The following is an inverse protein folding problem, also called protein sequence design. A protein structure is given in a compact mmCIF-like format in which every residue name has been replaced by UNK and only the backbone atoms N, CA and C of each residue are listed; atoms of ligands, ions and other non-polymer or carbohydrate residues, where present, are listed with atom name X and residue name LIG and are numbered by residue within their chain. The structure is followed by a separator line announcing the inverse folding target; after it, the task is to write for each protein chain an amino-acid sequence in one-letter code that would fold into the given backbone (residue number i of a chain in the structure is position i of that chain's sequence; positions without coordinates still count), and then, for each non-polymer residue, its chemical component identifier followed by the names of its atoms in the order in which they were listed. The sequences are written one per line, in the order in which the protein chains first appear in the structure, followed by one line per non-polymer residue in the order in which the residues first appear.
data_IF_174866419326
#
_entry.id   IF_174866419326
#
_cell.length_a   1.000
_cell.length_b   1.000
_cell.length_c   1.000
_cell.angle_alpha   90.00
_cell.angle_beta   90.00
_cell.angle_gamma   90.00
#
_symmetry.space_group_name_H-M   'P 1'
#
loop_
_entity.id
_entity.type
_entity.pdbx_description
1 polymer ?
#
# COMPACT_ATOMS: atom_id res chain seq x y z
N UNK A 1 28.12 -9.13 -4.17
CA UNK A 1 27.75 -7.25 -3.27
C UNK A 1 26.06 -7.14 -3.00
N UNK A 2 25.77 -6.77 -1.91
CA UNK A 2 24.49 -6.82 -1.33
C UNK A 2 23.93 -5.35 -2.29
N UNK A 3 23.02 -5.57 -2.80
CA UNK A 3 22.81 -4.92 -3.84
C UNK A 3 22.16 -3.68 -3.08
N UNK A 4 22.95 -2.22 -3.30
CA UNK A 4 22.60 -1.05 -1.99
C UNK A 4 21.30 -0.86 -2.20
N UNK A 5 20.66 -0.01 -1.26
CA UNK A 5 20.36 1.11 -1.30
C UNK A 5 19.92 1.94 -1.63
N UNK A 6 19.44 2.31 -3.01
CA UNK A 6 19.06 3.48 -3.35
C UNK A 6 17.63 4.15 -3.15
N UNK A 7 17.57 5.41 -3.23
CA UNK A 7 16.51 6.24 -2.87
C UNK A 7 14.71 5.80 -3.57
N UNK A 8 15.15 5.14 -4.80
CA UNK A 8 14.02 4.58 -5.54
C UNK A 8 13.51 3.40 -4.91
N UNK A 9 14.71 2.66 -4.29
CA UNK A 9 13.92 1.05 -3.49
C UNK A 9 13.31 1.48 -1.87
N UNK A 10 14.35 2.68 -1.77
CA UNK A 10 13.65 2.70 -0.31
C UNK A 10 12.16 3.61 -0.19
N UNK A 11 12.00 4.76 -1.36
CA UNK A 11 11.05 5.37 -1.37
C UNK A 11 9.60 3.80 -2.00
N UNK A 12 10.12 3.02 -2.92
CA UNK A 12 9.44 1.94 -3.30
C UNK A 12 8.60 1.11 -1.92
N UNK A 13 9.53 0.61 -1.58
CA UNK A 13 9.43 -0.35 -0.10
C UNK A 13 8.54 0.42 0.84
N UNK A 14 8.91 1.75 1.51
CA UNK A 14 8.18 2.55 2.20
C UNK A 14 6.78 2.88 1.79
N UNK A 15 6.46 2.85 0.50
CA UNK A 15 5.38 2.89 -0.17
C UNK A 15 4.51 2.18 -0.09
N UNK A 16 4.95 0.81 -0.36
CA UNK A 16 4.59 -0.27 -0.33
C UNK A 16 4.11 -1.13 0.77
N UNK A 17 5.04 -0.68 2.01
CA UNK A 17 4.54 -0.94 3.82
C UNK A 17 3.47 -0.06 3.83
N UNK A 18 3.34 1.11 3.58
CA UNK A 18 2.02 2.36 3.84
C UNK A 18 1.32 1.64 3.35
N UNK A 19 0.91 1.10 1.63
CA UNK A 19 -0.16 0.52 0.96
C UNK A 19 -0.73 -0.74 1.27
N UNK A 20 0.16 -2.11 1.83
CA UNK A 20 -0.09 -2.58 2.67
C UNK A 20 -1.31 -2.74 4.20
N UNK A 21 -0.43 -1.15 4.59
CA UNK A 21 -1.23 -1.06 6.32
C UNK A 21 -2.23 0.09 5.98
N UNK A 22 -2.25 0.83 4.98
CA UNK A 22 -3.96 1.44 4.72
C UNK A 22 -4.91 0.68 4.05
N UNK A 23 -4.15 -0.40 3.04
CA UNK A 23 -5.01 -1.29 2.55
C UNK A 23 -5.70 -2.20 2.98
N UNK A 24 -5.15 -2.92 3.84
CA UNK A 24 -5.42 -3.61 5.45
C UNK A 24 -6.83 -2.64 6.26
N UNK A 25 -6.09 -1.76 6.40
CA UNK A 25 -7.17 -0.98 7.27
C UNK A 25 -8.70 -0.34 6.95
N UNK A 26 -8.43 0.23 5.35
CA UNK A 26 -9.57 0.32 4.57
C UNK A 26 -10.25 -0.89 4.09
N UNK A 27 -9.95 -1.51 3.87
CA UNK A 27 -10.47 -3.26 4.01
C UNK A 27 -11.37 -4.07 4.80
N UNK A 28 -10.56 -4.08 6.00
CA UNK A 28 -11.06 -4.37 6.75
C UNK A 28 -12.56 -3.57 7.69
N UNK A 29 -12.13 -2.52 7.36
CA UNK A 29 -13.47 -0.94 8.45
C UNK A 29 -14.97 -1.83 8.20
N UNK A 30 -15.32 -2.09 8.96
CA UNK A 30 -16.73 -2.13 8.99
C UNK A 30 -17.80 -0.99 8.19
N UNK A 31 -17.46 -0.22 8.36
CA UNK A 31 -17.97 1.10 8.08
C UNK A 31 -17.15 1.55 6.49
N UNK A 32 -18.27 1.48 5.32
CA UNK A 32 -17.21 1.69 4.04
C UNK A 32 -18.26 2.73 3.46
N UNK A 33 -17.89 3.51 2.43
CA UNK A 33 -18.40 5.20 2.33
C UNK A 33 -18.44 6.66 2.82
N UNK A 34 -18.09 6.34 3.94
CA UNK A 34 -17.87 6.96 4.87
C UNK A 34 -16.37 8.23 4.64
N UNK A 35 -16.28 9.44 5.23
CA UNK A 35 -15.57 10.22 4.91
C UNK A 35 -13.95 9.63 5.88
N UNK A 36 -14.03 9.11 6.59
CA UNK A 36 -12.74 8.57 7.02
C UNK A 36 -12.52 6.87 5.88
N UNK A 37 -13.49 6.58 5.96
CA UNK A 37 -13.40 5.14 4.12
C UNK A 37 -12.73 6.30 3.29
N UNK A 38 -13.01 7.45 2.82
CA UNK A 38 -12.42 7.87 1.79
C UNK A 38 -10.77 8.56 1.65
N UNK A 39 -10.75 8.85 2.97
CA UNK A 39 -9.34 9.79 3.40
C UNK A 39 -8.39 8.87 3.36
N UNK A 40 -8.60 7.77 4.18
CA UNK A 40 -7.97 6.70 4.15
C UNK A 40 -7.57 5.64 3.08
N UNK A 41 -8.59 5.26 1.67
CA UNK A 41 -8.78 5.11 0.55
C UNK A 41 -8.06 5.69 -0.46
N UNK A 42 -7.48 7.48 0.14
CA UNK A 42 -6.96 8.00 -0.93
C UNK A 42 -5.75 7.94 -0.45
N UNK A 43 -5.27 7.55 0.45
CA UNK A 43 -3.65 7.66 1.29
C UNK A 43 -3.07 6.30 0.37
N UNK A 44 -4.44 4.85 0.67
CA UNK A 44 -3.89 3.54 0.66
C UNK A 44 -3.61 3.48 -1.31
N UNK A 45 -4.15 4.80 -2.00
CA UNK A 45 -4.48 4.47 -3.46
C UNK A 45 -3.19 5.29 -4.18
N UNK A 46 -2.38 6.07 -3.62
CA UNK A 46 -1.96 7.35 -3.79
C UNK A 46 -0.32 6.12 -3.40
N UNK A 47 -0.29 5.50 -2.14
CA UNK A 47 1.01 4.61 -1.74
C UNK A 47 1.09 3.54 -2.97
N UNK A 48 -0.41 2.83 -3.05
CA UNK A 48 0.12 1.91 -4.80
C UNK A 48 0.37 2.66 -5.96
N UNK A 49 -0.27 3.78 -6.07
CA UNK A 49 0.58 4.55 -7.55
C UNK A 49 1.85 4.36 -7.32
N UNK A 50 2.32 5.23 -6.68
CA UNK A 50 4.33 5.20 -6.20
C UNK A 50 4.56 3.67 -6.40
N UNK A 51 3.74 2.83 -5.84
CA UNK A 51 4.56 1.50 -5.85
C UNK A 51 4.57 0.88 -7.46
N UNK A 52 3.45 1.36 -8.27
CA UNK A 52 3.39 0.49 -9.33
C UNK A 52 4.23 1.82 -10.30
N UNK A 53 4.57 2.80 -9.95
CA UNK A 53 5.46 3.86 -10.84
C UNK A 53 6.66 3.33 -10.69
N UNK A 54 7.18 3.50 -9.42
CA UNK A 54 8.77 3.06 -8.57
C UNK A 54 9.18 1.37 -9.27
N UNK A 55 7.71 0.56 -9.45
CA UNK A 55 8.41 -0.89 -9.71
C UNK A 55 9.25 -0.91 -10.90
N UNK A 56 8.77 0.14 -12.07
CA UNK A 56 9.47 -0.02 -13.43
C UNK A 56 10.72 0.52 -13.33
N UNK A 57 11.29 1.09 -12.30
CA UNK A 57 12.55 1.09 -12.37
C UNK A 57 13.50 0.56 -11.99
N UNK A 58 12.67 -0.44 -10.69
CA UNK A 58 13.73 -1.54 -10.30
C UNK A 58 13.80 -3.13 -11.04
N UNK A 59 14.80 -2.59 -11.90
CA UNK A 59 14.87 -3.79 -12.26
C UNK A 59 15.71 -4.83 -11.76
N UNK A 60 15.54 -6.52 -12.36
CA UNK A 60 15.97 -6.88 -11.40
C UNK A 60 17.09 -7.78 -11.43
N UNK A 61 17.96 -8.60 -10.82
CA UNK A 61 19.58 -9.03 -11.13
C UNK A 61 19.35 -9.66 -12.00
N UNK A 62 19.10 -9.73 -13.64
CA UNK A 62 18.99 -10.55 -14.89
C UNK A 62 18.69 -9.45 -15.71
N UNK A 63 18.16 -8.10 -14.94
CA UNK A 63 17.64 -6.71 -15.77
C UNK A 63 16.51 -6.64 -16.47
N UNK A 64 16.17 -8.02 -16.92
CA UNK A 64 14.74 -8.10 -17.56
C UNK A 64 13.70 -7.52 -16.72
N UNK A 65 12.12 -7.67 -17.46
CA UNK A 65 10.51 -7.20 -16.95
C UNK A 65 10.65 -8.99 -16.68
N UNK A 66 10.25 -9.06 -15.56
CA UNK A 66 9.19 -9.95 -14.66
C UNK A 66 7.87 -10.15 -14.87
N UNK A 67 7.32 -11.07 -13.75
CA UNK A 67 6.18 -11.04 -13.83
C UNK A 67 5.87 -9.99 -12.59
N UNK A 68 6.62 -9.81 -11.81
CA UNK A 68 5.97 -8.14 -10.84
C UNK A 68 6.10 -7.27 -11.78
N UNK A 69 6.84 -6.92 -12.48
CA UNK A 69 6.37 -5.97 -12.98
C UNK A 69 4.33 -6.19 -14.29
N UNK A 70 4.57 -7.17 -14.57
CA UNK A 70 3.57 -7.21 -15.45
C UNK A 70 1.81 -7.00 -14.53
N UNK A 71 2.57 -7.83 -12.68
CA UNK A 71 1.29 -7.33 -12.17
C UNK A 71 1.40 -5.86 -11.68
N UNK A 72 2.24 -4.96 -11.80
CA UNK A 72 2.59 -3.52 -11.53
C UNK A 72 1.33 -2.78 -12.49
N UNK A 73 1.60 -3.05 -13.75
CA UNK A 73 0.58 -2.80 -15.12
C UNK A 73 -0.55 -3.34 -14.66
N UNK A 74 -1.10 -4.39 -14.27
CA UNK A 74 -2.28 -5.06 -14.02
C UNK A 74 -2.75 -3.76 -12.74
N UNK A 75 -2.19 -4.07 -11.73
CA UNK A 75 -2.46 -3.06 -11.00
C UNK A 75 -2.69 -1.89 -11.01
N UNK A 76 -2.17 -1.25 -11.38
CA UNK A 76 -2.22 0.19 -12.22
C UNK A 76 -3.41 0.48 -13.03
N UNK A 77 -3.84 -0.83 -13.51
CA UNK A 77 -4.94 -0.80 -14.64
C UNK A 77 -6.37 -0.98 -13.58
N UNK A 78 -5.94 -2.14 -12.71
CA UNK A 78 -7.09 -2.39 -11.71
C UNK A 78 -7.63 -1.04 -10.99
N UNK A 79 -6.35 -0.54 -10.46
CA UNK A 79 -6.92 0.45 -9.15
C UNK A 79 -7.27 2.06 -9.91
N UNK A 80 -7.12 1.86 -11.43
CA UNK A 80 -7.59 2.97 -12.16
C UNK A 80 -9.02 2.89 -12.62
N UNK A 81 -9.27 1.88 -13.15
CA UNK A 81 -11.05 1.15 -13.33
C UNK A 81 -11.43 1.23 -12.12
N UNK A 82 -11.00 0.85 -11.00
CA UNK A 82 -11.70 0.68 -9.18
C UNK A 82 -11.99 1.96 -9.07
N UNK A 83 -11.50 3.19 -9.46
CA UNK A 83 -11.84 4.50 -9.52
C UNK A 83 -12.58 4.92 -9.61
N UNK A 84 -12.82 5.14 -11.37
CA UNK A 84 -13.08 4.83 -12.74
C UNK A 84 -15.12 4.23 -11.99
N UNK A 85 -14.64 3.07 -11.25
CA UNK A 85 -16.20 2.46 -10.97
C UNK A 85 -16.92 3.10 -10.29
N UNK A 86 -16.42 3.86 -8.87
CA UNK A 86 -16.90 4.30 -7.77
C UNK A 86 -17.24 5.82 -8.66
N UNK A 87 -16.84 6.34 -9.22
CA UNK A 87 -17.45 7.50 -9.55
C UNK A 87 -18.18 7.59 -10.82
N UNK A 88 -18.60 6.36 -11.33
CA UNK A 88 -19.73 5.77 -11.92
C UNK A 88 -21.32 5.47 -11.04
N UNK A 89 -20.88 5.31 -9.84
CA UNK A 89 -21.52 4.60 -8.36
C UNK A 89 -21.32 3.05 -8.38
N UNK A 90 -20.91 2.45 -9.32
CA UNK A 90 -20.74 1.20 -9.89
C UNK A 90 -19.98 0.44 -8.25
N UNK A 91 -20.67 0.71 -6.76
CA UNK A 91 -19.73 -0.03 -6.15
C UNK A 91 -19.12 -1.46 -6.20
N UNK A 92 -19.76 -2.35 -6.52
CA UNK A 92 -19.64 -3.61 -6.56
C UNK A 92 -18.23 -3.57 -7.71
N UNK A 93 -18.14 -3.09 -8.74
CA UNK A 93 -16.83 -3.23 -9.87
C UNK A 93 -15.60 -2.39 -8.54
N UNK A 94 -16.15 -1.70 -7.86
CA UNK A 94 -15.21 -0.55 -6.96
C UNK A 94 -14.32 -1.90 -6.22
N UNK A 95 -15.58 -2.43 -5.32
CA UNK A 95 -15.27 -3.27 -4.37
C UNK A 95 -14.32 -4.18 -5.04
N UNK A 96 -14.62 -4.84 -6.35
CA UNK A 96 -13.93 -6.61 -6.66
C UNK A 96 -12.38 -5.84 -6.61
N UNK A 97 -12.16 -4.67 -7.48
CA UNK A 97 -11.41 -4.07 -8.32
C UNK A 97 -9.96 -4.22 -6.93
N UNK A 98 -10.46 -3.40 -6.13
CA UNK A 98 -9.98 -2.58 -4.87
C UNK A 98 -9.05 -3.91 -3.81
N UNK A 99 -10.30 -4.94 -4.02
CA UNK A 99 -9.70 -6.36 -3.24
C UNK A 99 -8.55 -6.88 -3.89
N UNK A 100 -8.84 -7.00 -5.27
CA UNK A 100 -8.15 -7.35 -6.25
C UNK A 100 -6.79 -7.07 -5.82
N UNK A 101 -6.28 -6.01 -6.32
CA UNK A 101 -5.59 -4.91 -6.27
C UNK A 101 -4.68 -4.99 -5.29
N UNK A 102 -5.26 -5.22 -3.94
CA UNK A 102 -4.94 -5.06 -2.52
C UNK A 102 -4.27 -7.12 -2.35
N UNK A 103 -4.77 -7.64 -3.28
CA UNK A 103 -4.46 -9.31 -2.89
C UNK A 103 -3.46 -9.55 -3.99
N UNK A 104 -3.44 -8.66 -5.28
CA UNK A 104 -2.06 -8.98 -5.83
C UNK A 104 -0.63 -7.80 -4.75
N UNK A 105 -0.78 -6.96 -4.30
CA UNK A 105 0.18 -6.32 -3.44
C UNK A 105 0.48 -7.66 -2.61
N UNK A 106 -0.17 -8.37 -1.56
CA UNK A 106 -0.09 -9.35 -0.79
C UNK A 106 0.65 -10.31 -1.53
N UNK A 107 0.35 -10.69 -2.54
CA UNK A 107 1.02 -11.75 -3.51
C UNK A 107 2.18 -11.35 -3.82
N UNK A 108 2.71 -10.15 -4.48
CA UNK A 108 4.15 -9.59 -4.44
C UNK A 108 4.43 -9.39 -3.05
N UNK A 109 4.19 -9.26 -2.18
CA UNK A 109 4.94 -9.31 -1.24
C UNK A 109 5.36 -10.38 -0.87
N UNK A 110 4.58 -11.14 -0.68
CA UNK A 110 5.20 -13.16 -0.34
C UNK A 110 6.12 -13.19 -1.03
N UNK A 111 6.02 -12.92 -2.38
CA UNK A 111 7.25 -13.09 -3.62
C UNK A 111 8.43 -13.02 -3.51
N UNK A 112 8.51 -11.72 -3.06
CA UNK A 112 10.01 -10.64 -2.37
C UNK A 112 10.38 -11.88 -1.13
N UNK A 113 9.36 -11.97 -0.48
CA UNK A 113 9.79 -12.68 0.88
C UNK A 113 10.67 -14.33 0.38
N UNK A 114 9.98 -14.62 -0.19
CA UNK A 114 10.09 -16.23 -0.86
C UNK A 114 11.72 -16.05 -1.48
N UNK A 115 12.13 -14.55 -1.40
CA UNK A 115 13.73 -15.26 -2.27
C UNK A 115 14.46 -14.30 -1.43
N UNK A 116 15.23 -15.51 -0.63
CA UNK A 116 16.29 -15.06 0.38
C UNK A 116 17.29 -13.97 0.04
N UNK A 117 17.44 -13.97 -1.42
CA UNK A 117 18.61 -12.98 -1.86
C UNK A 117 18.10 -11.29 -2.22
N UNK A 118 16.57 -11.32 -1.66
CA UNK A 118 15.73 -9.85 -1.97
C UNK A 118 16.78 -8.99 -0.71
N UNK A 119 16.64 -7.83 -0.80
CA UNK A 119 16.98 -6.85 0.28
C UNK A 119 16.02 -7.05 1.63
N UNK A 120 14.59 -7.09 1.65
CA UNK A 120 13.88 -7.29 2.48
C UNK A 120 14.12 -8.88 3.54
N UNK A 121 14.46 -9.44 2.89
CA UNK A 121 14.58 -10.83 4.01
C UNK A 121 16.43 -10.82 3.92
N UNK A 122 17.29 -10.01 3.27
CA UNK A 122 18.77 -9.35 4.09
C UNK A 122 18.77 -8.70 5.26
N UNK A 123 17.98 -8.20 5.01
CA UNK A 123 17.60 -6.94 5.68
C UNK A 123 17.38 -7.79 7.42
N UNK A 124 16.19 -8.70 7.44
CA UNK A 124 15.38 -9.27 8.27
C UNK A 124 16.50 -10.40 9.05
N UNK A 125 17.04 -10.85 7.99
CA UNK A 125 18.60 -11.81 8.67
C UNK A 125 19.42 -11.05 9.25
N UNK A 126 20.24 -10.13 8.69
CA UNK A 126 21.61 -9.49 9.32
C UNK A 126 20.79 -8.03 10.04
N UNK A 127 19.93 -7.50 9.93
CA UNK A 127 19.85 -6.32 10.36
C UNK A 127 18.53 -6.28 11.26
N UNK A 128 18.05 -6.86 12.25
CA UNK A 128 17.07 -6.97 12.77
C UNK A 128 16.43 -6.23 13.90
N UNK A 129 17.13 -5.85 14.30
CA UNK A 129 16.76 -4.28 14.89
C UNK A 129 16.63 -2.79 14.63
N UNK A 130 17.11 -2.69 13.10
CA UNK A 130 16.70 -1.50 12.19
C UNK A 130 15.16 -2.19 12.02
N UNK A 131 15.34 -3.30 10.95
CA UNK A 131 13.90 -3.36 10.50
C UNK A 131 12.78 -3.74 11.59
N UNK A 132 13.03 -4.24 12.62
CA UNK A 132 11.95 -3.78 13.82
C UNK A 132 11.44 -2.19 14.47
N UNK A 133 13.02 -1.66 14.26
CA UNK A 133 12.71 -0.02 14.51
C UNK A 133 11.61 0.32 12.96
N UNK A 134 12.13 0.26 12.04
CA UNK A 134 11.39 0.82 10.96
C UNK A 134 9.76 0.28 10.65
N UNK A 135 9.55 -1.09 11.31
CA UNK A 135 8.08 -1.39 11.31
C UNK A 135 7.15 -0.56 12.11
N UNK A 136 8.15 -0.29 13.32
CA UNK A 136 7.45 0.40 14.74
C UNK A 136 7.32 2.19 14.20
N UNK A 137 8.21 2.21 13.38
CA UNK A 137 8.06 3.98 13.13
C UNK A 137 6.82 3.46 11.95
N UNK A 138 6.96 3.10 10.71
CA UNK A 138 5.73 2.71 9.99
C UNK A 138 4.54 2.60 10.57
N UNK A 139 4.21 1.59 11.79
CA UNK A 139 2.70 1.55 12.22
C UNK A 139 2.51 2.69 13.04
N UNK A 140 3.54 3.14 14.00
CA UNK A 140 3.03 4.13 14.75
C UNK A 140 2.66 5.44 14.31
N UNK A 141 3.50 5.94 12.89
CA UNK A 141 2.97 6.94 11.87
C UNK A 141 1.29 6.72 11.38
N UNK A 142 1.37 5.49 10.97
CA UNK A 142 0.05 5.28 9.97
C UNK A 142 -0.84 5.30 11.26
N UNK A 143 -1.05 4.31 12.81
CA UNK A 143 -1.38 4.84 13.68
C UNK A 143 -2.18 6.31 13.85
N UNK A 144 -0.82 7.51 13.65
CA UNK A 144 -0.99 8.35 14.05
C UNK A 144 -1.82 9.27 13.29
N UNK A 145 -1.32 8.98 11.83
CA UNK A 145 -2.55 9.21 10.78
C UNK A 145 -4.09 9.04 11.03
N UNK A 146 -4.10 7.48 11.27
CA UNK A 146 -5.58 7.24 11.19
C UNK A 146 -6.64 7.66 12.35
N UNK A 147 -5.82 7.96 13.35
CA UNK A 147 -6.58 8.98 14.42
C UNK A 147 -7.04 9.89 14.32
N UNK A 148 -5.65 10.81 13.99
CA UNK A 148 -5.61 12.01 13.79
C UNK A 148 -7.26 12.07 12.49
N UNK A 149 -6.92 11.65 11.57
CA UNK A 149 -8.56 11.57 10.25
C UNK A 149 -9.96 11.18 11.37
N UNK A 150 -9.61 10.03 12.28
CA UNK A 150 -10.87 10.08 13.03
C UNK A 150 -11.26 11.27 13.78
N UNK A 151 -9.96 11.57 14.95
CA UNK A 151 -10.59 12.72 15.64
C UNK A 151 -11.34 13.87 14.93
N UNK A 152 -10.20 14.74 13.79
CA UNK A 152 -10.81 15.80 12.62
C UNK A 152 -12.38 15.60 12.51
N UNK A 153 -12.41 13.61 11.96
CA UNK A 153 -14.02 14.11 11.55
C UNK A 153 -14.66 13.65 12.30
N UNK A 154 -14.88 14.00 14.15
CA UNK A 154 -15.78 14.00 14.89
C UNK A 154 -15.76 15.01 15.84
N UNK A 155 -14.70 15.87 15.49
CA UNK A 155 -14.51 17.34 15.31
C UNK A 155 -15.57 18.34 14.59
N UNK A 156 -16.05 17.83 13.61
CA UNK A 156 -16.48 18.33 12.22
C UNK A 156 -17.93 17.69 12.50
N UNK A 157 -18.53 17.20 13.07
CA UNK A 157 -20.20 16.62 13.15
C UNK A 157 -20.57 17.36 14.13
N UNK A 158 -21.84 17.91 13.67
CA UNK A 158 -22.33 19.34 13.77
C UNK A 158 -23.77 18.80 15.43
N UNK A 159 -23.78 19.73 15.97
CA UNK A 159 -23.47 19.45 17.24
C UNK A 159 -25.37 18.96 17.94
N UNK A 160 -26.34 19.10 16.60
CA UNK A 160 -27.55 18.48 16.30
C UNK A 160 -27.88 17.41 16.46
N UNK A 161 -27.09 16.18 16.71
CA UNK A 161 -27.35 15.05 16.91
C UNK A 161 -26.57 14.45 18.17
N UNK A 162 -26.34 15.21 18.96
CA UNK A 162 -25.98 14.78 20.33
C UNK A 162 -27.32 14.24 21.30
#
# INVERSE_FOLDING_TARGET
MPSSWTVLISVHAIAASYALIFGAVNLLRRTKGGGLHKAVGRIWVASMYIVVLTSFGIRTIDGGFNWLHALSVLTFCTLTAGLWAVRKGNIRAHRSLMTGSYLGLMGAFVGVLAVPSRRIPQLAIHELPLLGLLILVLLGTAALTILGLAQIREAQRPLSVR
#
